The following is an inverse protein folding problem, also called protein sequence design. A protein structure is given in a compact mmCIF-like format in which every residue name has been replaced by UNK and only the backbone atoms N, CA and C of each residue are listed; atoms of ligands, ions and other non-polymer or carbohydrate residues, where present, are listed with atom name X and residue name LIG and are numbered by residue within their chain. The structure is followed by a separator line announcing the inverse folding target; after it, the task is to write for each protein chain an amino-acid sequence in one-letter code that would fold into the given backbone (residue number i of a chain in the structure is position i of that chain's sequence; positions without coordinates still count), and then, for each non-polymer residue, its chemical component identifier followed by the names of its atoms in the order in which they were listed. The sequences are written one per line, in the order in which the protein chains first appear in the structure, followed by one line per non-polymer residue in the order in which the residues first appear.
data_IF_265555472024
#
_entry.id   IF_265555472024
#
_cell.length_a   1.000
_cell.length_b   1.000
_cell.length_c   1.000
_cell.angle_alpha   90.00
_cell.angle_beta   90.00
_cell.angle_gamma   90.00
#
_symmetry.space_group_name_H-M   'P 1'
#
loop_
_entity.id
_entity.type
_entity.pdbx_description
1 polymer ?
#
# COMPACT_ATOMS: atom_id res chain seq x y z
N UNK A 1 18.48 -26.08 -12.16
CA UNK A 1 18.24 -25.83 -10.78
C UNK A 1 19.90 -25.42 -10.89
N UNK A 2 20.79 -26.30 -10.50
CA UNK A 2 22.56 -26.27 -10.26
C UNK A 2 23.14 -24.82 -11.05
N UNK A 3 22.92 -24.92 -12.29
CA UNK A 3 23.43 -23.95 -13.26
C UNK A 3 23.18 -22.50 -13.03
N UNK A 4 21.43 -22.51 -12.91
CA UNK A 4 20.87 -21.20 -12.75
C UNK A 4 21.68 -20.36 -11.62
N UNK A 5 21.58 -21.34 -10.27
CA UNK A 5 22.04 -20.81 -8.88
C UNK A 5 23.25 -20.60 -9.04
N UNK A 6 23.97 -21.40 -10.19
CA UNK A 6 25.78 -20.95 -10.06
C UNK A 6 25.76 -19.59 -10.94
N UNK A 7 24.96 -19.35 -12.40
CA UNK A 7 24.68 -18.40 -12.96
C UNK A 7 24.44 -16.59 -12.26
N UNK A 8 23.46 -17.33 -10.54
CA UNK A 8 23.05 -15.98 -9.83
C UNK A 8 23.97 -15.62 -8.99
N UNK A 9 24.97 -16.64 -8.79
CA UNK A 9 25.88 -16.52 -7.81
C UNK A 9 27.02 -15.27 -8.50
N UNK A 10 27.18 -15.84 -9.73
CA UNK A 10 28.41 -14.74 -10.22
C UNK A 10 27.95 -13.68 -10.52
N UNK A 11 26.34 -13.41 -11.38
CA UNK A 11 26.28 -12.14 -11.71
C UNK A 11 25.78 -11.30 -10.19
N UNK A 12 25.58 -12.15 -9.12
CA UNK A 12 25.53 -11.29 -7.55
C UNK A 12 26.73 -10.67 -7.43
N UNK A 13 28.38 -11.29 -8.11
CA UNK A 13 30.12 -10.69 -7.09
C UNK A 13 30.45 -10.10 -8.36
N UNK A 14 30.07 -10.12 -9.52
CA UNK A 14 30.30 -9.36 -10.93
C UNK A 14 30.22 -7.82 -10.52
N UNK A 15 31.13 -6.77 -10.35
CA UNK A 15 31.06 -5.64 -11.10
C UNK A 15 31.46 -4.39 -9.53
N UNK A 16 31.79 -3.31 -9.72
CA UNK A 16 31.98 -2.23 -8.70
C UNK A 16 31.73 -2.43 -7.51
N UNK A 17 32.35 -2.28 -5.90
CA UNK A 17 31.74 -2.57 -5.00
C UNK A 17 30.25 -2.09 -4.56
N UNK A 18 29.99 -0.93 -4.94
CA UNK A 18 28.50 -0.43 -5.21
C UNK A 18 27.47 -0.85 -6.16
N UNK A 19 27.58 -1.44 -7.12
CA UNK A 19 26.89 -2.59 -8.07
C UNK A 19 26.32 -3.41 -7.23
N UNK A 20 27.46 -4.60 -6.70
CA UNK A 20 26.91 -5.26 -5.77
C UNK A 20 26.39 -5.38 -4.97
N UNK A 21 26.57 -4.31 -3.83
CA UNK A 21 25.66 -3.77 -3.20
C UNK A 21 24.21 -3.30 -3.37
N UNK A 22 23.89 -2.92 -4.54
CA UNK A 22 22.60 -2.86 -4.96
C UNK A 22 22.20 -3.68 -5.64
N UNK A 23 22.71 -4.56 -6.21
CA UNK A 23 21.88 -5.99 -6.70
C UNK A 23 21.77 -7.04 -5.70
N UNK A 24 22.65 -6.57 -4.55
CA UNK A 24 22.20 -7.68 -3.47
C UNK A 24 20.66 -7.26 -3.23
N UNK A 25 20.81 -5.70 -2.78
CA UNK A 25 19.47 -5.39 -1.55
C UNK A 25 18.34 -5.76 -2.94
N UNK A 26 18.76 -5.47 -3.57
CA UNK A 26 17.24 -5.71 -5.15
C UNK A 26 16.99 -6.95 -4.61
N UNK A 27 18.22 -8.15 -4.40
CA UNK A 27 17.37 -9.67 -4.38
C UNK A 27 16.85 -9.48 -3.19
N UNK A 28 17.40 -9.25 -2.09
CA UNK A 28 16.74 -9.05 -0.72
C UNK A 28 15.31 -8.29 -0.84
N UNK A 29 15.29 -7.05 -0.96
CA UNK A 29 14.19 -6.81 -1.20
C UNK A 29 12.70 -7.66 -2.00
N UNK A 30 13.33 -8.09 -3.25
CA UNK A 30 12.54 -8.66 -3.65
C UNK A 30 11.85 -10.44 -2.94
N UNK A 31 13.22 -10.74 -2.04
CA UNK A 31 12.17 -11.91 -1.39
C UNK A 31 11.77 -12.03 -0.42
N UNK A 32 12.27 -10.36 -0.14
CA UNK A 32 11.23 -9.58 1.49
C UNK A 32 9.79 -9.64 0.89
N UNK A 33 9.73 -9.08 -0.62
CA UNK A 33 8.12 -9.26 -0.95
C UNK A 33 7.56 -10.17 -0.87
N UNK A 34 8.31 -10.87 -1.66
CA UNK A 34 7.76 -12.55 -2.28
C UNK A 34 7.02 -13.26 -0.75
N UNK A 35 8.17 -12.89 0.41
CA UNK A 35 7.77 -13.78 1.82
C UNK A 35 6.70 -13.42 2.35
N UNK A 36 6.43 -11.60 1.96
CA UNK A 36 5.00 -10.95 2.16
C UNK A 36 4.05 -11.18 1.96
N UNK A 37 4.00 -11.00 0.59
CA UNK A 37 2.95 -11.60 -0.56
C UNK A 37 2.57 -13.05 0.54
N UNK A 38 3.39 -14.20 0.47
CA UNK A 38 2.86 -15.32 0.84
C UNK A 38 2.30 -15.77 2.24
N UNK A 39 3.16 -15.17 3.40
CA UNK A 39 2.26 -14.69 4.51
C UNK A 39 0.88 -14.07 4.15
N UNK A 40 0.54 -13.27 3.50
CA UNK A 40 -0.66 -12.45 3.61
C UNK A 40 -1.92 -13.43 2.80
N UNK A 41 -1.02 -14.22 1.83
CA UNK A 41 -2.19 -15.80 1.42
C UNK A 41 -2.22 -16.25 2.62
N UNK A 42 -1.33 -17.24 3.43
CA UNK A 42 -1.67 -17.83 4.35
C UNK A 42 -2.28 -17.52 5.65
N UNK A 43 -2.91 -15.81 5.69
CA UNK A 43 -3.72 -15.52 6.40
C UNK A 43 -5.17 -15.41 6.34
N UNK A 44 -5.47 -15.67 4.62
CA UNK A 44 -6.32 -15.47 5.16
C UNK A 44 -7.57 -17.17 5.17
N UNK A 45 -6.87 -18.01 5.03
CA UNK A 45 -7.61 -19.46 5.53
C UNK A 45 -7.49 -19.13 6.93
N UNK A 46 -6.82 -19.06 7.72
CA UNK A 46 -6.52 -18.69 8.95
C UNK A 46 -7.34 -17.82 9.84
N UNK A 47 -7.55 -16.67 9.10
CA UNK A 47 -8.73 -15.90 9.85
C UNK A 47 -9.81 -16.07 9.74
N UNK A 48 -9.65 -16.82 8.59
CA UNK A 48 -11.92 -17.71 8.05
C UNK A 48 -11.93 -18.30 9.16
N UNK A 49 -11.24 -19.36 9.47
CA UNK A 49 -11.08 -20.20 10.67
C UNK A 49 -11.15 -19.95 11.47
N UNK A 50 -10.47 -18.73 12.06
CA UNK A 50 -10.93 -18.38 13.66
C UNK A 50 -11.93 -17.49 13.64
N UNK A 51 -12.71 -16.94 12.65
CA UNK A 51 -13.82 -15.63 12.57
C UNK A 51 -14.83 -15.65 12.10
N UNK A 52 -15.11 -16.84 10.54
CA UNK A 52 -15.79 -17.15 10.16
C UNK A 52 -15.84 -15.93 8.88
N UNK A 53 -16.90 -15.54 7.98
CA UNK A 53 -17.11 -14.89 7.25
C UNK A 53 -17.36 -13.35 7.42
N UNK A 54 -18.19 -12.92 8.29
CA UNK A 54 -18.76 -12.01 8.68
C UNK A 54 -17.98 -11.05 9.13
N UNK A 55 -17.41 -11.91 10.12
CA UNK A 55 -16.39 -11.32 11.70
C UNK A 55 -15.20 -10.66 10.83
N UNK A 56 -14.95 -11.75 9.36
CA UNK A 56 -13.55 -11.39 8.47
C UNK A 56 -14.16 -9.92 8.08
N UNK A 57 -14.94 -10.04 6.90
CA UNK A 57 -15.68 -8.59 6.43
C UNK A 57 -15.54 -7.77 7.28
N UNK A 58 -15.86 -7.38 8.84
CA UNK A 58 -15.68 -6.50 9.45
C UNK A 58 -14.07 -6.16 9.91
N UNK A 59 -13.25 -7.22 10.21
CA UNK A 59 -12.09 -6.81 10.00
C UNK A 59 -11.35 -5.92 8.70
N UNK A 60 -11.92 -6.35 7.91
CA UNK A 60 -10.97 -6.47 6.45
C UNK A 60 -11.95 -4.53 6.42
N UNK A 61 -12.93 -4.38 6.44
CA UNK A 61 -13.53 -2.92 6.40
C UNK A 61 -13.00 -1.88 7.38
N UNK A 62 -12.68 -2.50 9.13
CA UNK A 62 -12.25 -1.52 10.12
C UNK A 62 -10.43 -1.14 9.65
N UNK A 63 -9.74 -2.64 9.10
CA UNK A 63 -8.08 -2.24 8.82
C UNK A 63 -8.26 -1.22 7.57
N UNK A 64 -9.54 -1.50 6.63
CA UNK A 64 -9.40 -0.21 5.37
C UNK A 64 -9.81 1.08 6.11
N UNK A 65 -10.85 1.22 6.92
CA UNK A 65 -10.80 2.67 7.49
C UNK A 65 -9.58 3.16 7.79
N UNK A 66 -9.11 2.30 8.62
CA UNK A 66 -8.10 3.10 9.52
C UNK A 66 -6.99 3.45 8.46
N UNK A 67 -6.88 2.86 7.60
CA UNK A 67 -6.21 2.47 6.51
C UNK A 67 -6.33 3.42 5.88
N UNK A 68 -6.98 4.53 5.86
CA UNK A 68 -7.56 5.89 5.17
C UNK A 68 -6.72 7.00 5.95
N UNK A 69 -6.36 7.16 7.21
CA UNK A 69 -4.88 7.23 7.80
C UNK A 69 -3.88 7.51 7.57
N UNK A 70 -3.46 6.51 6.81
CA UNK A 70 -2.06 6.05 6.25
C UNK A 70 -1.63 6.98 5.32
N UNK A 71 -2.88 7.75 4.71
CA UNK A 71 -2.26 8.80 3.43
C UNK A 71 -1.97 10.20 4.10
N UNK A 72 -2.30 10.50 5.42
CA UNK A 72 -1.93 12.06 6.34
C UNK A 72 -0.41 11.21 6.20
N UNK A 73 0.03 10.56 6.87
CA UNK A 73 1.71 10.19 7.01
C UNK A 73 2.46 10.43 6.22
N UNK A 74 2.19 10.09 4.53
CA UNK A 74 2.88 10.40 3.89
C UNK A 74 3.14 12.08 2.81
N UNK A 75 2.75 12.76 3.97
CA UNK A 75 3.41 14.41 3.77
C UNK A 75 4.16 14.23 4.41
N UNK A 76 4.21 14.50 5.80
CA UNK A 76 5.58 14.88 6.98
C UNK A 76 6.72 13.68 7.04
N UNK A 77 6.55 12.62 6.82
CA UNK A 77 7.88 11.44 6.67
C UNK A 77 8.10 12.26 5.37
N UNK A 78 7.79 11.86 4.09
CA UNK A 78 8.80 12.70 3.12
C UNK A 78 8.79 14.06 3.09
N UNK A 79 8.72 14.53 4.00
CA UNK A 79 9.30 15.94 4.32
C UNK A 79 10.32 15.92 5.29
N UNK A 80 10.15 14.77 6.53
CA UNK A 80 11.47 14.75 7.07
C UNK A 80 12.33 13.66 6.30
N UNK A 81 12.22 12.95 5.33
CA UNK A 81 13.59 12.23 4.52
C UNK A 81 14.42 13.45 3.92
N UNK A 82 13.30 14.52 2.90
CA UNK A 82 14.42 15.12 2.38
C UNK A 82 15.01 16.27 3.04
N UNK A 83 14.72 16.65 4.22
CA UNK A 83 15.46 17.40 4.97
C UNK A 83 16.48 16.92 5.78
N UNK A 84 16.56 15.97 5.80
CA UNK A 84 17.02 14.72 6.77
C UNK A 84 18.07 14.41 5.83
N UNK A 85 18.14 13.65 4.47
CA UNK A 85 18.65 14.05 3.78
C UNK A 85 19.64 15.27 3.69
N UNK A 86 19.67 16.32 3.51
CA UNK A 86 20.20 17.70 3.34
C UNK A 86 21.16 17.45 5.02
N UNK A 87 20.31 17.75 5.74
CA UNK A 87 21.34 18.05 6.88
C UNK A 87 22.31 17.03 6.90
N UNK A 88 21.81 15.49 7.28
CA UNK A 88 22.80 14.80 6.86
C UNK A 88 24.26 14.62 5.82
N UNK A 89 23.84 15.30 4.75
CA UNK A 89 24.65 15.46 3.74
C UNK A 89 25.78 16.94 4.41
N UNK A 90 25.19 17.50 4.72
CA UNK A 90 26.21 18.56 5.57
C UNK A 90 27.09 17.92 7.29
N UNK A 91 26.53 17.14 7.26
CA UNK A 91 27.24 16.70 8.43
C UNK A 91 26.97 17.20 10.19
N UNK A 92 25.92 17.79 9.35
CA UNK A 92 24.92 18.46 10.85
C UNK A 92 23.96 17.67 11.35
N UNK A 93 24.47 17.11 12.11
CA UNK A 93 23.92 16.56 13.08
C UNK A 93 22.65 16.80 14.11
N UNK A 94 23.14 18.03 14.30
CA UNK A 94 22.24 18.74 15.33
C UNK A 94 20.88 19.21 14.88
N UNK A 95 21.20 19.88 13.37
CA UNK A 95 20.12 19.91 12.83
C UNK A 95 18.92 19.22 12.27
N UNK A 96 19.84 17.52 12.08
CA UNK A 96 18.96 16.09 11.77
C UNK A 96 18.14 16.03 12.91
N UNK A 97 18.62 15.41 14.10
CA UNK A 97 18.04 15.99 15.41
C UNK A 97 16.83 16.69 15.54
N UNK A 98 17.01 17.68 15.54
CA UNK A 98 16.07 19.07 15.44
C UNK A 98 14.84 18.34 14.59
N UNK A 99 15.03 18.50 13.59
CA UNK A 99 13.77 17.22 12.62
C UNK A 99 13.14 16.33 13.05
N UNK A 100 14.25 15.43 13.10
CA UNK A 100 13.66 14.13 13.88
C UNK A 100 12.89 14.16 14.98
N UNK A 101 13.49 14.93 15.97
CA UNK A 101 12.33 15.31 17.28
C UNK A 101 11.28 16.05 17.12
N UNK A 102 11.60 17.19 16.60
CA UNK A 102 10.33 17.84 15.44
C UNK A 102 9.19 17.45 14.94
N UNK A 103 9.33 16.19 14.25
CA UNK A 103 8.23 14.90 13.39
C UNK A 103 7.72 14.20 13.97
N UNK A 104 8.36 13.51 15.31
CA UNK A 104 8.45 12.94 16.45
C UNK A 104 7.10 13.97 17.31
N UNK A 105 7.14 14.58 18.08
CA UNK A 105 6.12 15.78 18.46
C UNK A 105 5.04 16.09 18.05
N UNK A 106 4.90 16.36 16.68
CA UNK A 106 4.36 16.87 16.12
C UNK A 106 3.35 15.50 15.46
N UNK A 107 3.90 14.37 14.76
CA UNK A 107 2.61 13.22 14.98
C UNK A 107 2.29 12.59 16.10
N UNK A 108 3.03 12.58 16.75
CA UNK A 108 2.44 12.27 18.17
C UNK A 108 1.20 13.57 18.96
N UNK A 109 1.27 14.41 18.82
CA UNK A 109 0.34 15.58 18.88
C UNK A 109 -1.03 15.77 18.31
N UNK A 110 -0.36 15.29 16.54
CA UNK A 110 -1.53 14.99 15.71
C UNK A 110 -2.29 13.76 16.28
N UNK A 111 -1.63 12.61 16.48
CA UNK A 111 -2.29 11.41 16.54
C UNK A 111 -2.68 11.47 18.44
N UNK A 112 -2.27 11.88 19.04
CA UNK A 112 -3.01 12.30 20.34
C UNK A 112 -4.13 12.75 20.41
N UNK A 113 -4.28 13.80 19.52
CA UNK A 113 -5.85 14.54 19.65
C UNK A 113 -6.70 14.05 18.81
N UNK A 114 -6.58 12.93 17.94
CA UNK A 114 -7.18 12.07 17.33
C UNK A 114 -7.43 10.95 18.18
N UNK A 115 -7.09 10.41 19.11
CA UNK A 115 -7.39 9.41 20.10
C UNK A 115 -8.44 9.87 20.78
N UNK A 116 -8.50 10.93 21.25
CA UNK A 116 -8.84 11.93 22.46
C UNK A 116 -9.82 12.05 21.89
N UNK A 117 -10.48 12.73 20.61
CA UNK A 117 -11.15 12.67 19.54
C UNK A 117 -12.31 11.49 19.67
N UNK A 118 -11.23 10.17 19.08
CA UNK A 118 -12.03 8.97 18.88
C UNK A 118 -12.16 8.76 20.64
N UNK A 119 -12.01 8.62 21.37
CA UNK A 119 -12.18 8.02 22.61
C UNK A 119 -13.01 8.50 23.43
N UNK A 120 -13.55 9.90 22.97
CA UNK A 120 -15.14 10.95 23.01
C UNK A 120 -16.07 10.60 22.14
N UNK A 121 -15.88 10.67 21.19
CA UNK A 121 -17.23 10.44 20.44
C UNK A 121 -17.76 8.70 19.90
N UNK A 122 -16.62 8.02 20.76
CA UNK A 122 -16.75 5.76 20.18
C UNK A 122 -17.89 5.58 20.79
N UNK A 123 -18.37 6.10 22.23
CA UNK A 123 -19.35 5.67 23.04
C UNK A 123 -20.74 6.29 22.03
N UNK A 124 -20.55 7.19 21.56
CA UNK A 124 -21.73 7.72 20.92
C UNK A 124 -22.39 7.14 19.06
N UNK A 125 -20.96 6.40 18.62
CA UNK A 125 -20.47 6.15 17.38
C UNK A 125 -21.76 4.87 17.60
N UNK A 126 -22.83 4.21 16.57
CA UNK A 126 -23.72 3.48 16.48
C UNK A 126 -22.79 2.30 15.30
N UNK A 127 -21.78 1.78 15.72
CA UNK A 127 -20.67 1.03 14.52
C UNK A 127 -21.43 0.00 13.91
N UNK A 128 -22.68 -0.86 14.94
CA UNK A 128 -23.54 -1.62 14.07
C UNK A 128 -24.52 -1.34 12.66
N UNK A 129 -24.40 0.19 12.71
CA UNK A 129 -25.08 1.00 11.53
C UNK A 129 -23.85 1.52 10.46
N UNK A 130 -23.11 1.70 11.24
CA UNK A 130 -21.33 1.89 10.48
C UNK A 130 -21.31 1.07 9.50
N UNK A 131 -20.95 -0.47 10.16
CA UNK A 131 -20.70 -1.86 9.26
C UNK A 131 -21.43 -2.49 8.85
N UNK A 132 -22.88 -2.02 9.42
CA UNK A 132 -24.18 -2.83 8.46
C UNK A 132 -23.90 -4.26 9.23
N UNK A 133 -23.83 -4.42 10.32
CA UNK A 133 -23.99 -5.95 11.00
C UNK A 133 -25.02 -6.06 12.53
N UNK A 134 -25.79 -7.08 12.40
CA UNK A 134 -26.96 -7.39 13.22
C UNK A 134 -26.25 -8.22 14.65
N UNK A 135 -25.42 -9.22 14.31
CA UNK A 135 -24.82 -10.26 15.08
C UNK A 135 -24.28 -10.03 16.16
N UNK A 136 -23.02 -9.05 15.93
CA UNK A 136 -22.12 -8.50 16.51
C UNK A 136 -22.43 -7.71 17.81
N UNK A 137 -22.13 -7.56 19.05
CA UNK A 137 -22.72 -6.67 20.10
C UNK A 137 -21.81 -5.08 19.46
N UNK A 138 -22.40 -4.62 19.75
CA UNK A 138 -22.27 -2.69 19.91
C UNK A 138 -20.80 -2.66 20.44
N UNK A 139 -20.52 -3.08 21.82
CA UNK A 139 -19.72 -3.29 22.62
C UNK A 139 -18.58 -3.74 22.04
N UNK A 140 -18.99 -4.77 21.51
CA UNK A 140 -17.03 -5.74 20.84
C UNK A 140 -17.16 -5.03 19.38
N UNK A 141 -17.78 -4.38 18.57
CA UNK A 141 -17.18 -3.35 17.66
C UNK A 141 -16.75 -2.19 18.21
N UNK A 142 -17.21 -1.50 19.09
CA UNK A 142 -16.93 -0.13 20.05
C UNK A 142 -14.98 -0.37 20.35
N UNK A 143 -15.23 -1.35 20.90
CA UNK A 143 -13.74 -2.14 21.86
C UNK A 143 -12.85 -2.57 20.83
N UNK A 144 -13.19 -2.84 19.26
CA UNK A 144 -12.83 -3.29 18.06
C UNK A 144 -12.10 -2.41 17.57
N UNK A 145 -12.45 -0.79 17.28
CA UNK A 145 -12.39 0.24 16.96
C UNK A 145 -11.26 0.74 18.07
N UNK A 146 -11.93 0.69 18.99
CA UNK A 146 -10.74 1.65 20.41
C UNK A 146 -9.54 1.07 20.08
N UNK A 147 -9.56 -0.72 20.01
CA UNK A 147 -7.82 -1.31 19.94
C UNK A 147 -7.41 -1.14 18.64
N UNK A 148 -7.98 -0.97 17.45
CA UNK A 148 -6.99 -1.25 16.31
C UNK A 148 -6.54 0.65 15.90
N UNK A 149 -7.77 0.96 16.17
CA UNK A 149 -7.04 3.02 15.85
C UNK A 149 -6.08 3.14 16.81
N UNK A 150 -6.17 2.64 17.98
CA UNK A 150 -4.93 3.17 18.94
C UNK A 150 -3.31 2.62 18.72
N UNK A 151 -3.81 1.21 18.66
CA UNK A 151 -2.19 0.71 17.54
C UNK A 151 -2.00 1.32 16.75
N UNK A 152 -2.99 1.37 15.34
CA UNK A 152 -2.17 2.26 14.39
C UNK A 152 -1.32 3.72 14.32
N UNK A 153 -2.41 4.09 15.57
CA UNK A 153 -1.98 5.79 15.56
C UNK A 153 -0.37 5.54 16.09
N UNK A 154 -0.37 4.27 16.61
CA UNK A 154 1.17 4.55 17.71
C UNK A 154 2.13 3.73 16.82
N UNK A 155 1.30 2.77 15.50
CA UNK A 155 2.63 2.81 14.89
C UNK A 155 2.87 3.40 13.60
N UNK A 156 1.96 4.82 13.55
CA UNK A 156 2.60 5.71 12.98
C UNK A 156 3.39 6.75 13.52
N UNK A 157 3.28 6.87 14.80
CA UNK A 157 4.80 7.36 15.29
C UNK A 157 6.21 6.81 15.15
N UNK A 158 6.13 5.57 15.31
CA UNK A 158 6.98 4.49 15.82
C UNK A 158 7.50 4.29 14.55
N UNK A 159 7.06 4.39 12.89
CA UNK A 159 7.22 4.07 11.28
C UNK A 159 8.04 5.50 11.47
N UNK A 160 8.67 6.84 12.18
CA UNK A 160 9.79 7.47 11.61
C UNK A 160 11.27 6.73 11.80
N UNK A 161 11.03 5.68 12.34
CA UNK A 161 12.60 5.26 12.35
C UNK A 161 12.34 4.58 10.81
N UNK A 162 11.96 4.20 10.27
CA UNK A 162 11.75 3.93 8.47
C UNK A 162 12.36 4.83 8.21
N UNK A 163 11.68 6.38 8.20
CA UNK A 163 11.85 7.30 7.27
C UNK A 163 13.54 7.74 7.85
N UNK A 164 14.10 7.62 9.40
CA UNK A 164 15.32 7.82 9.54
C UNK A 164 16.24 6.37 8.71
N UNK A 165 15.92 5.57 8.63
CA UNK A 165 16.66 4.27 8.31
C UNK A 165 17.32 4.49 6.92
N UNK A 166 15.96 5.20 6.24
CA UNK A 166 15.83 5.24 4.55
C UNK A 166 16.37 6.46 4.34
N UNK A 167 16.77 7.85 4.76
CA UNK A 167 17.61 9.13 4.83
C UNK A 167 19.13 8.64 5.42
N UNK A 168 19.04 7.61 5.74
CA UNK A 168 20.55 6.75 5.76
C UNK A 168 21.30 5.87 5.15
N UNK A 169 20.39 5.90 3.67
CA UNK A 169 20.41 4.94 2.85
C UNK A 169 20.69 3.75 3.09
N UNK A 170 19.76 3.33 4.13
CA UNK A 170 20.20 1.76 5.10
C UNK A 170 18.24 1.35 4.94
N UNK A 171 17.62 1.39 3.82
CA UNK A 171 16.24 0.60 3.49
C UNK A 171 16.40 -0.59 3.35
N UNK A 172 17.47 -1.54 3.71
CA UNK A 172 17.34 -2.79 3.64
C UNK A 172 16.50 -3.16 4.87
N UNK A 173 16.99 -2.41 5.97
CA UNK A 173 17.07 -2.19 7.37
C UNK A 173 15.15 -2.20 7.82
N UNK A 174 14.96 -1.62 7.08
CA UNK A 174 13.09 -0.91 7.51
C UNK A 174 12.20 -2.07 6.43
N UNK A 175 13.04 -3.38 5.31
CA UNK A 175 12.27 -3.92 4.72
C UNK A 175 12.13 -5.38 5.57
N UNK A 176 12.74 -5.71 6.60
CA UNK A 176 11.96 -6.72 7.38
C UNK A 176 11.43 -5.91 8.47
N UNK A 177 11.08 -4.97 8.76
CA UNK A 177 10.16 -4.84 10.30
C UNK A 177 8.77 -5.49 9.80
N UNK A 178 8.41 -5.31 8.63
CA UNK A 178 6.67 -5.69 8.16
C UNK A 178 6.83 -7.50 8.35
N UNK A 179 8.32 -7.75 7.39
CA UNK A 179 7.72 -9.58 7.60
C UNK A 179 8.08 -10.29 9.21
N UNK A 180 8.77 -9.27 9.72
CA UNK A 180 9.04 -9.77 11.19
C UNK A 180 7.72 -9.54 12.13
N UNK A 181 6.94 -8.40 11.98
CA UNK A 181 5.87 -8.23 12.58
C UNK A 181 4.56 -9.70 11.95
N UNK A 182 4.58 -9.57 10.85
CA UNK A 182 3.81 -10.76 10.07
C UNK A 182 4.24 -11.82 10.47
N UNK A 183 5.52 -12.35 10.74
CA UNK A 183 5.96 -14.12 11.34
C UNK A 183 5.10 -14.00 12.36
N UNK A 184 5.48 -12.86 13.75
CA UNK A 184 4.87 -12.76 15.20
C UNK A 184 3.44 -12.87 14.55
N UNK A 185 3.07 -12.00 14.14
CA UNK A 185 1.19 -12.54 13.65
C UNK A 185 1.02 -13.60 13.39
N UNK A 186 1.87 -14.33 12.47
CA UNK A 186 1.15 -15.57 12.53
C UNK A 186 1.25 -16.80 13.33
N UNK A 187 2.82 -16.85 14.18
CA UNK A 187 2.76 -17.46 15.22
C UNK A 187 1.87 -17.39 16.46
N UNK A 188 1.78 -15.85 16.54
CA UNK A 188 0.68 -15.74 17.71
C UNK A 188 -1.32 -16.11 17.04
N UNK A 189 -1.33 -15.99 16.03
CA UNK A 189 -2.48 -16.30 15.60
C UNK A 189 -2.90 -17.69 15.63
N UNK A 190 -1.68 -18.72 14.88
CA UNK A 190 -1.84 -19.76 15.36
C UNK A 190 -1.93 -21.01 17.00
N UNK A 191 -1.27 -19.84 17.61
CA UNK A 191 -1.83 -20.07 19.28
C UNK A 191 -3.03 -19.78 19.41
N UNK A 192 -3.57 -19.12 19.11
CA UNK A 192 -4.67 -18.69 19.36
C UNK A 192 -5.74 -18.98 19.19
N UNK A 193 -5.58 -19.67 17.72
CA UNK A 193 -7.07 -20.76 17.00
C UNK A 193 -7.17 -22.14 18.16
N UNK A 194 -5.73 -22.35 18.70
CA UNK A 194 -5.60 -23.81 19.56
C UNK A 194 -6.11 -22.89 20.77
N UNK A 195 -6.17 -21.98 21.75
CA UNK A 195 -6.36 -21.92 22.42
C UNK A 195 -7.68 -20.94 23.52
N UNK A 196 -8.45 -20.55 22.42
CA UNK A 196 -9.17 -19.70 22.34
C UNK A 196 -10.59 -19.89 21.64
N UNK A 197 -11.78 -19.68 22.01
CA UNK A 197 -13.02 -19.05 21.30
C UNK A 197 -12.86 -18.11 20.13
N UNK A 198 -13.60 -17.85 18.70
CA UNK A 198 -13.79 -17.04 18.05
C UNK A 198 -13.93 -15.66 18.93
N UNK A 199 -12.81 -14.64 18.82
CA UNK A 199 -12.91 -13.05 19.57
C UNK A 199 -12.23 -12.24 18.56
N UNK A 200 -13.01 -11.55 17.88
CA UNK A 200 -12.83 -10.47 17.04
C UNK A 200 -12.30 -9.14 17.14
N UNK A 201 -12.03 -9.06 18.83
CA UNK A 201 -11.04 -8.42 19.50
C UNK A 201 -9.63 -8.56 19.87
N UNK A 202 -9.63 -9.67 20.04
CA UNK A 202 -8.58 -10.23 20.04
C UNK A 202 -7.30 -10.65 19.17
N UNK A 203 -7.90 -10.81 17.87
CA UNK A 203 -7.51 -11.04 16.89
C UNK A 203 -7.05 -9.20 16.39
N UNK A 204 -7.96 -8.57 16.21
CA UNK A 204 -7.65 -7.50 16.30
C UNK A 204 -6.34 -6.42 16.80
N UNK A 205 -6.79 -6.94 18.29
CA UNK A 205 -5.50 -6.28 19.44
C UNK A 205 -4.23 -7.51 18.98
N UNK A 206 -3.87 -8.81 18.53
CA UNK A 206 -2.78 -8.82 18.08
C UNK A 206 -2.00 -8.53 16.58
N UNK A 207 -3.26 -8.55 15.39
CA UNK A 207 -2.60 -8.04 14.20
C UNK A 207 -2.27 -6.55 14.08
N UNK A 208 -2.68 -5.80 14.79
CA UNK A 208 -2.39 -4.01 15.06
C UNK A 208 -1.34 -3.66 16.26
N UNK A 209 -1.00 -4.99 17.34
CA UNK A 209 -0.34 -4.58 18.50
C UNK A 209 1.27 -5.14 17.86
N UNK A 210 1.12 -6.38 16.54
CA UNK A 210 2.57 -6.62 16.48
C UNK A 210 3.43 -5.70 16.08
N UNK A 211 3.20 -4.99 14.88
CA UNK A 211 3.51 -4.31 14.12
C UNK A 211 4.12 -3.25 15.03
N UNK A 212 3.14 -2.54 15.75
CA UNK A 212 3.81 -1.84 17.21
C UNK A 212 5.02 -2.10 17.78
N UNK A 213 5.20 -3.25 17.81
CA UNK A 213 5.87 -4.04 19.04
C UNK A 213 7.46 -4.06 18.36
N UNK A 214 7.28 -4.41 17.30
CA UNK A 214 8.57 -4.74 16.09
C UNK A 214 9.26 -3.13 15.66
N UNK A 215 8.45 -2.26 15.46
CA UNK A 215 8.65 -0.75 15.40
C UNK A 215 9.31 -0.39 16.65
N UNK A 216 8.81 -0.47 17.93
CA UNK A 216 9.27 -0.45 19.23
C UNK A 216 10.67 -0.54 19.76
N UNK A 217 10.78 -1.85 19.30
CA UNK A 217 11.82 -2.79 19.48
C UNK A 217 13.45 -2.49 18.60
N UNK A 218 12.59 -2.17 17.20
CA UNK A 218 13.63 -1.62 16.44
C UNK A 218 14.22 0.02 16.63
N UNK A 219 12.98 1.07 17.04
CA UNK A 219 13.04 2.17 17.35
C UNK A 219 13.87 2.26 18.50
N UNK A 220 14.28 1.56 19.89
CA UNK A 220 15.13 1.28 21.06
C UNK A 220 16.60 0.93 20.62
N UNK A 221 16.46 -0.68 19.62
CA UNK A 221 17.99 -0.89 19.24
C UNK A 221 18.48 0.16 17.89
N UNK A 222 17.88 1.03 17.30
CA UNK A 222 18.34 2.04 16.19
C UNK A 222 18.60 2.71 17.06
N UNK A 223 18.10 3.62 17.58
CA UNK A 223 18.99 4.96 18.72
C UNK A 223 19.51 4.57 19.50
N UNK A 224 19.64 3.67 20.39
CA UNK A 224 20.55 2.98 21.28
C UNK A 224 22.14 2.44 20.50
N UNK A 225 22.07 2.02 19.55
CA UNK A 225 23.19 1.20 18.85
C UNK A 225 24.08 2.28 17.38
N UNK A 226 22.99 1.87 16.76
CA UNK A 226 23.48 2.43 15.24
C UNK A 226 23.19 3.66 14.54
N UNK A 227 22.07 4.39 15.07
CA UNK A 227 21.42 5.89 15.07
C UNK A 227 22.08 7.00 16.51
N UNK A 228 22.83 6.00 17.39
CA UNK A 228 22.85 6.91 18.81
C UNK A 228 23.08 8.82 18.53
N UNK A 229 23.82 8.97 17.63
CA UNK A 229 24.32 10.51 17.24
C UNK A 229 22.27 10.80 16.73
N UNK A 230 21.90 10.51 16.32
CA UNK A 230 20.44 10.81 15.81
C UNK A 230 19.50 10.87 16.78
N UNK A 231 19.63 10.25 18.02
CA UNK A 231 18.55 10.40 18.94
C UNK A 231 17.73 11.06 19.18
N UNK A 232 16.43 11.14 19.15
CA UNK A 232 15.67 11.88 19.53
C UNK A 232 15.76 12.79 20.66
N UNK A 233 15.20 14.19 20.63
CA UNK A 233 14.96 14.64 22.36
C UNK A 233 13.78 15.62 22.63
N UNK A 234 13.21 15.78 23.58
CA UNK A 234 12.11 16.84 23.71
C UNK A 234 12.86 17.86 23.77
N UNK A 235 13.81 18.38 24.39
CA UNK A 235 14.57 19.65 24.06
C UNK A 235 15.17 20.26 22.43
N UNK A 236 14.90 19.14 21.90
CA UNK A 236 15.05 19.87 19.84
C UNK A 236 14.18 19.91 19.69
N UNK A 237 13.15 19.79 19.61
CA UNK A 237 11.56 20.23 19.44
C UNK A 237 11.81 21.57 18.60
N UNK A 238 11.42 21.98 17.64
CA UNK A 238 11.58 23.11 17.27
C UNK A 238 10.33 23.42 16.00
N UNK A 239 9.47 24.72 16.78
CA UNK A 239 8.69 25.05 15.85
C UNK A 239 8.72 25.58 14.74
N UNK A 240 9.69 26.28 14.64
CA UNK A 240 10.07 26.87 13.09
C UNK A 240 10.27 25.66 11.93
N UNK A 241 10.62 25.02 12.91
CA UNK A 241 10.77 23.12 11.43
C UNK A 241 9.65 22.92 11.22
N UNK A 242 8.88 23.25 11.86
CA UNK A 242 6.96 22.52 11.12
C UNK A 242 6.74 23.29 9.96
N UNK A 243 7.18 24.39 9.43
CA UNK A 243 6.53 24.89 8.53
C UNK A 243 7.42 24.06 7.63
N UNK A 244 8.68 23.84 7.32
CA UNK A 244 9.08 23.31 6.49
C UNK A 244 9.11 21.83 6.43
N UNK A 245 8.73 21.25 7.10
CA UNK A 245 7.91 19.83 6.84
C UNK A 245 6.59 19.96 6.41
N UNK A 246 6.19 21.05 6.62
CA UNK A 246 4.05 20.71 6.71
C UNK A 246 4.01 21.04 5.03
N UNK A 247 4.85 22.28 4.36
CA UNK A 247 4.48 22.39 3.19
C UNK A 247 4.97 21.84 1.87
N UNK A 248 6.08 20.71 2.35
CA UNK A 248 6.44 19.70 1.45
C UNK A 248 5.59 18.83 1.78
N UNK A 249 5.43 18.35 2.52
CA UNK A 249 3.69 17.46 3.12
C UNK A 249 2.79 17.83 2.11
N UNK A 250 1.98 18.72 2.26
CA UNK A 250 0.83 19.09 2.12
C UNK A 250 0.40 18.62 0.22
N UNK A 251 1.76 18.99 -0.11
CA UNK A 251 1.36 18.21 -2.07
C UNK A 251 1.05 17.26 -2.04
N UNK A 252 2.18 16.20 -1.77
CA UNK A 252 1.93 14.83 -1.41
C UNK A 252 0.32 14.44 -0.48
N UNK A 253 -0.23 15.22 0.39
CA UNK A 253 -1.18 14.95 0.86
C UNK A 253 -2.51 14.72 -0.16
N UNK A 254 -2.57 15.90 -0.75
CA UNK A 254 -3.53 15.74 -2.34
C UNK A 254 -3.25 15.27 -3.29
N UNK A 255 -2.61 14.48 -3.57
CA UNK A 255 -2.47 13.39 -4.53
C UNK A 255 -2.78 11.99 -3.36
N UNK A 256 -2.36 11.81 -2.21
CA UNK A 256 -2.87 10.68 -1.74
C UNK A 256 -4.28 10.69 -1.00
N UNK A 257 -4.93 11.64 -0.99
CA UNK A 257 -7.07 11.48 -0.87
C UNK A 257 -7.47 11.06 -2.73
N UNK A 258 -6.83 11.57 -3.68
CA UNK A 258 -7.41 10.68 -4.72
C UNK A 258 -7.29 9.44 -4.64
N UNK A 259 -5.92 8.93 -4.32
CA UNK A 259 -6.08 7.30 -3.89
C UNK A 259 -6.65 6.94 -2.79
N UNK A 260 -7.06 7.70 -1.90
CA UNK A 260 -7.62 6.91 -0.94
C UNK A 260 -9.67 6.70 -1.56
N UNK A 261 -9.92 8.03 -1.98
CA UNK A 261 -11.32 7.47 -2.62
C UNK A 261 -11.30 6.50 -3.68
N UNK A 262 -10.17 6.08 -4.20
CA UNK A 262 -10.43 5.10 -5.28
C UNK A 262 -10.60 3.63 -4.88
N UNK A 263 -9.72 3.70 -3.66
CA UNK A 263 -8.75 2.27 -3.71
C UNK A 263 -9.61 1.85 -2.47
N UNK A 264 -9.53 2.90 -1.20
CA UNK A 264 -10.02 2.40 -0.03
C UNK A 264 -10.92 2.55 0.53
N UNK A 265 -11.83 3.65 -0.17
CA UNK A 265 -13.34 3.79 0.34
C UNK A 265 -14.33 2.20 -0.53
N UNK A 266 -13.83 1.42 -0.98
CA UNK A 266 -14.19 0.30 -1.94
C UNK A 266 -15.02 -0.87 -0.73
N UNK A 267 -14.18 -0.64 -0.05
CA UNK A 267 -14.46 -1.94 1.89
C UNK A 267 -15.57 -1.30 2.19
N UNK A 268 -15.77 0.03 2.57
CA UNK A 268 -16.56 1.11 3.28
C UNK A 268 -18.29 0.40 2.37
N UNK A 269 -17.66 0.82 1.17
CA UNK A 269 -19.34 1.42 0.22
C UNK A 269 -19.90 -0.65 0.11
N UNK A 270 -18.99 -1.50 -0.05
CA UNK A 270 -19.39 -2.72 -0.11
C UNK A 270 -20.18 -3.22 1.39
N UNK A 271 -19.43 -2.95 2.72
CA UNK A 271 -20.04 -3.04 3.41
C UNK A 271 -21.72 -2.43 3.98
N UNK A 272 -21.69 -1.02 3.69
CA UNK A 272 -22.64 -0.35 3.78
C UNK A 272 -23.58 -0.91 3.05
N UNK A 273 -23.54 -0.90 1.79
CA UNK A 273 -25.00 -1.47 1.08
C UNK A 273 -25.16 -2.73 0.96
N UNK A 274 -24.35 -3.75 0.92
CA UNK A 274 -24.14 -4.83 0.70
C UNK A 274 -24.07 -6.05 2.32
N UNK A 275 -23.00 -5.65 3.14
CA UNK A 275 -23.05 -6.00 4.14
C UNK A 275 -21.78 -6.91 4.30
N UNK A 276 -20.73 -7.45 5.90
CA UNK A 276 -19.93 -7.67 5.40
C UNK A 276 -19.09 -8.93 4.91
N UNK A 277 -19.95 -9.90 4.78
CA UNK A 277 -19.48 -11.26 4.01
C UNK A 277 -19.12 -10.91 2.96
N UNK A 278 -19.85 -9.94 1.96
CA UNK A 278 -19.94 -8.94 0.34
C UNK A 278 -18.48 -8.71 0.32
N UNK A 279 -17.69 -7.93 1.68
CA UNK A 279 -16.37 -7.47 1.95
C UNK A 279 -15.11 -8.32 1.69
N UNK A 280 -15.78 -9.70 2.34
CA UNK A 280 -14.84 -10.92 2.59
C UNK A 280 -14.55 -11.44 1.13
N UNK A 281 -15.60 -11.58 0.37
CA UNK A 281 -15.56 -12.12 -0.79
C UNK A 281 -14.39 -10.60 -1.70
N UNK A 282 -15.23 -9.63 -1.76
CA UNK A 282 -14.37 -8.31 -2.58
C UNK A 282 -12.85 -8.49 -2.20
N UNK A 283 -12.56 -8.89 -0.99
CA UNK A 283 -10.81 -9.07 -0.67
C UNK A 283 -10.32 -9.93 -0.98
N UNK A 284 -11.14 -11.31 -0.82
CA UNK A 284 -10.12 -12.60 -1.14
C UNK A 284 -10.37 -12.53 -2.97
N UNK A 285 -11.25 -12.12 -3.70
CA UNK A 285 -11.04 -11.67 -4.76
C UNK A 285 -9.63 -11.08 -5.55
N UNK A 286 -9.93 -9.69 -4.77
CA UNK A 286 -9.14 -9.09 -5.13
C UNK A 286 -7.67 -9.13 -4.48
N UNK A 287 -7.52 -9.90 -3.28
CA UNK A 287 -6.28 -10.83 -2.86
C UNK A 287 -5.58 -11.36 -4.25
N UNK A 288 -6.39 -12.48 -4.72
CA UNK A 288 -6.20 -13.32 -6.07
C UNK A 288 -5.41 -12.89 -7.10
N UNK A 289 -5.94 -11.45 -7.14
CA UNK A 289 -5.51 -10.85 -8.77
C UNK A 289 -4.66 -9.90 -8.03
N UNK A 290 -4.72 -9.35 -7.27
CA UNK A 290 -3.29 -8.33 -7.41
C UNK A 290 -2.17 -9.03 -6.99
N UNK A 291 -1.88 -10.44 -6.79
CA UNK A 291 -0.90 -11.20 -6.54
C UNK A 291 0.04 -10.73 -7.82
N UNK A 292 -0.52 -10.97 -8.92
CA UNK A 292 0.25 -10.98 -10.59
C UNK A 292 0.06 -9.35 -10.30
N UNK A 293 -0.08 -8.24 -10.40
CA UNK A 293 -0.08 -6.48 -10.39
C UNK A 293 1.47 -6.68 -9.21
N UNK A 294 1.46 -7.00 -8.13
CA UNK A 294 2.29 -6.93 -7.20
C UNK A 294 3.58 -7.32 -8.04
N UNK A 295 3.91 -8.42 -8.58
CA UNK A 295 5.22 -8.73 -9.29
C UNK A 295 5.49 -7.96 -10.11
N UNK A 296 4.34 -7.63 -10.93
CA UNK A 296 4.89 -6.92 -12.19
C UNK A 296 5.32 -5.11 -12.08
N UNK A 297 4.72 -4.84 -10.22
CA UNK A 297 5.02 -3.50 -9.68
C UNK A 297 6.59 -3.67 -9.86
N UNK A 298 6.97 -4.52 -9.42
CA UNK A 298 8.81 -4.90 -8.83
C UNK A 298 9.41 -4.33 -9.98
N UNK A 299 8.78 -4.75 -10.93
CA UNK A 299 9.92 -5.17 -12.78
C UNK A 299 9.65 -3.25 -12.86
N UNK A 300 8.67 -2.62 -12.59
CA UNK A 300 8.11 -0.97 -12.77
C UNK A 300 8.99 -0.17 -11.55
N UNK A 301 9.17 -0.70 -10.75
CA UNK A 301 9.88 0.70 -10.47
C UNK A 301 11.25 0.91 -10.30
N UNK A 302 12.29 0.24 -11.47
CA UNK A 302 12.90 0.99 -11.53
C UNK A 302 12.96 1.66 -13.05
N UNK A 303 11.99 1.62 -13.58
CA UNK A 303 11.73 2.13 -14.87
C UNK A 303 11.25 3.40 -14.92
N UNK A 304 10.52 4.10 -13.85
CA UNK A 304 10.59 5.65 -13.89
C UNK A 304 11.71 6.33 -13.68
N UNK A 305 12.60 5.73 -12.69
CA UNK A 305 14.45 6.30 -13.18
C UNK A 305 15.23 6.33 -14.40
N UNK A 306 14.77 5.34 -14.89
CA UNK A 306 15.42 4.92 -16.29
C UNK A 306 15.00 5.85 -17.25
N UNK A 307 13.50 6.09 -17.52
CA UNK A 307 12.64 6.92 -18.31
C UNK A 307 13.31 8.33 -18.17
N UNK A 308 13.55 8.93 -16.96
CA UNK A 308 13.96 10.35 -16.48
C UNK A 308 15.18 10.51 -17.24
N UNK A 309 16.42 9.64 -16.68
CA UNK A 309 17.78 9.80 -17.57
C UNK A 309 17.40 9.63 -19.17
N UNK A 310 16.97 8.88 -19.67
CA UNK A 310 16.55 8.58 -21.17
C UNK A 310 16.05 9.84 -21.57
N UNK A 311 14.98 10.42 -21.16
CA UNK A 311 14.25 11.20 -21.28
C UNK A 311 15.03 12.60 -21.60
N UNK A 312 15.53 12.95 -20.01
CA UNK A 312 17.35 13.94 -20.32
C UNK A 312 17.93 13.96 -21.12
N UNK A 313 18.39 13.09 -21.58
CA UNK A 313 19.36 12.82 -22.54
C UNK A 313 18.63 12.94 -24.00
N UNK A 314 17.65 13.20 -24.10
CA UNK A 314 17.09 12.70 -25.55
C UNK A 314 17.01 11.62 -26.17
N UNK A 315 17.01 10.59 -25.65
CA UNK A 315 16.96 9.26 -26.30
C UNK A 315 15.73 8.76 -26.58
N UNK A 316 15.26 9.11 -27.77
CA UNK A 316 13.64 8.91 -27.75
C UNK A 316 13.60 7.11 -28.31
N UNK A 317 14.58 6.69 -28.63
CA UNK A 317 14.87 5.29 -29.80
C UNK A 317 14.79 4.25 -28.38
N UNK A 318 15.84 4.66 -27.18
CA UNK A 318 15.87 3.62 -26.10
C UNK A 318 14.66 3.48 -25.62
N UNK A 319 13.80 4.96 -25.38
CA UNK A 319 12.54 5.17 -24.81
C UNK A 319 11.39 4.53 -25.24
N UNK A 320 11.59 4.37 -27.28
CA UNK A 320 10.26 3.60 -27.68
C UNK A 320 10.48 1.72 -27.61
N UNK A 321 12.03 1.69 -27.86
CA UNK A 321 12.44 -0.20 -27.54
C UNK A 321 11.99 -0.49 -25.79
N UNK A 322 12.18 0.49 -24.82
CA UNK A 322 12.08 -0.36 -23.30
C UNK A 322 10.28 -0.01 -23.32
N UNK A 323 9.52 0.60 -24.17
CA UNK A 323 8.14 0.54 -23.90
C UNK A 323 7.42 -0.40 -24.66
N UNK A 324 8.23 -0.82 -25.80
CA UNK A 324 7.57 -2.03 -26.86
C UNK A 324 8.35 -3.19 -25.55
N UNK A 325 9.26 -3.73 -25.00
CA UNK A 325 9.43 -4.39 -24.91
C UNK A 325 8.39 -4.81 -23.30
N UNK A 326 8.44 -3.58 -22.16
CA UNK A 326 7.22 -3.99 -21.65
C UNK A 326 5.84 -4.25 -22.02
N UNK A 327 5.56 -3.45 -22.95
CA UNK A 327 4.22 -3.81 -23.45
C UNK A 327 4.03 -5.32 -23.96
N UNK A 328 5.50 -6.09 -24.54
CA UNK A 328 5.27 -7.34 -24.60
C UNK A 328 5.18 -8.40 -23.10
N UNK A 329 6.26 -7.78 -22.27
CA UNK A 329 5.73 -8.11 -21.38
C UNK A 329 4.55 -8.16 -20.54
N UNK A 330 3.91 -7.09 -20.79
CA UNK A 330 2.14 -7.14 -20.23
C UNK A 330 1.39 -7.89 -20.80
N UNK A 331 1.70 -8.56 -22.07
CA UNK A 331 0.86 -9.53 -22.75
C UNK A 331 1.28 -10.95 -22.26
N UNK A 332 2.44 -11.08 -21.71
CA UNK A 332 2.49 -12.38 -20.99
C UNK A 332 1.95 -12.20 -19.09
N UNK A 333 1.90 -11.39 -19.01
CA UNK A 333 1.48 -11.08 -17.65
C UNK A 333 -0.19 -11.14 -17.58
N UNK A 334 -0.79 -10.75 -18.66
CA UNK A 334 -2.60 -11.02 -19.03
C UNK A 334 -2.62 -11.65 -19.36
N UNK A 335 -1.60 -13.12 -20.47
CA UNK A 335 -2.10 -14.24 -20.46
C UNK A 335 -2.23 -15.18 -19.32
N UNK A 336 -1.32 -15.09 -18.25
CA UNK A 336 -0.81 -15.47 -16.63
C UNK A 336 -2.33 -14.91 -16.18
N UNK A 337 -2.79 -13.52 -16.01
CA UNK A 337 -4.10 -13.43 -15.80
C UNK A 337 -5.20 -14.44 -15.88
N UNK A 338 -5.58 -14.16 -17.17
CA UNK A 338 -6.75 -15.61 -17.80
C UNK A 338 -6.54 -16.57 -17.06
N UNK A 339 -5.66 -17.23 -17.37
CA UNK A 339 -5.63 -18.15 -16.40
C UNK A 339 -5.58 -18.80 -14.84
N UNK A 340 -5.01 -17.77 -14.91
CA UNK A 340 -5.31 -17.73 -13.41
C UNK A 340 -6.94 -17.23 -13.09
N UNK A 341 -7.71 -16.74 -14.04
CA UNK A 341 -8.87 -16.81 -13.61
C UNK A 341 -10.09 -18.17 -14.12
N UNK A 342 -9.23 -19.41 -15.65
CA UNK A 342 -9.74 -20.14 -15.39
C UNK A 342 -9.45 -21.62 -15.05
N UNK A 343 -8.18 -21.04 -13.83
CA UNK A 343 -8.09 -22.06 -12.80
C UNK A 343 -8.74 -21.55 -11.34
N UNK A 344 -9.12 -20.86 -11.42
CA UNK A 344 -9.69 -19.95 -10.01
C UNK A 344 -10.09 -20.60 -9.02
N UNK A 345 -11.48 -21.13 -9.28
CA UNK A 345 -12.59 -21.96 -8.85
C UNK A 345 -11.84 -23.22 -7.99
N UNK A 346 -10.60 -23.70 -8.83
CA UNK A 346 -9.60 -24.71 -7.66
C UNK A 346 -8.92 -24.41 -7.30
N UNK A 347 -8.38 -23.10 -7.09
CA UNK A 347 -7.18 -22.62 -6.47
C UNK A 347 -8.48 -22.23 -5.29
N UNK A 348 -9.31 -21.10 -5.16
CA UNK A 348 -10.41 -21.20 -4.39
C UNK A 348 -10.68 -22.06 -3.12
N UNK A 349 -10.82 -23.28 -3.78
CA UNK A 349 -11.10 -24.24 -2.99
C UNK A 349 -10.03 -25.13 -2.16
N UNK A 350 -8.81 -25.11 -2.79
CA UNK A 350 -7.64 -25.72 -1.84
C UNK A 350 -7.48 -24.51 -0.84
N UNK A 351 -7.26 -23.17 -1.74
CA UNK A 351 -7.41 -22.00 -0.53
C UNK A 351 -7.90 -21.81 0.47
N UNK A 352 -8.69 -21.90 0.42
CA UNK A 352 -10.32 -21.44 1.26
C UNK A 352 -10.90 -22.70 2.48
N UNK A 353 -10.77 -23.56 1.88
CA UNK A 353 -11.43 -25.17 2.39
C UNK A 353 -12.80 -24.93 2.02
N UNK A 354 -13.94 -24.51 1.11
CA UNK A 354 -14.63 -23.85 0.65
C UNK A 354 -15.38 -23.26 1.70
N UNK A 355 -14.82 -22.34 2.33
CA UNK A 355 -15.06 -21.76 3.51
C UNK A 355 -15.95 -20.59 3.04
N UNK A 356 -15.97 -20.12 1.47
CA UNK A 356 -16.47 -18.75 0.59
C UNK A 356 -16.16 -19.07 -0.47
N UNK A 357 -17.52 -18.87 -1.10
CA UNK A 357 -17.73 -18.84 -2.55
C UNK A 357 -17.67 -17.66 -3.10
N UNK A 358 -16.61 -17.07 -4.24
CA UNK A 358 -16.74 -16.10 -5.03
C UNK A 358 -17.73 -16.05 -6.30
N UNK A 359 -18.12 -14.96 -6.24
CA UNK A 359 -19.83 -14.62 -7.09
C UNK A 359 -18.73 -14.37 -8.71
N UNK A 360 -19.06 -15.19 -10.22
CA UNK A 360 -18.27 -15.33 -11.04
C UNK A 360 -18.09 -13.39 -11.72
N UNK A 361 -19.35 -12.63 -11.77
CA UNK A 361 -19.27 -11.19 -11.99
C UNK A 361 -18.19 -10.97 -11.44
N UNK A 362 -18.29 -10.91 -10.11
CA UNK A 362 -16.64 -10.46 -9.52
C UNK A 362 -15.05 -10.78 -9.78
N UNK A 363 -15.24 -12.08 -9.79
CA UNK A 363 -13.88 -12.77 -10.18
C UNK A 363 -13.53 -12.54 -11.84
N UNK A 364 -14.40 -11.90 -13.14
CA UNK A 364 -14.31 -11.30 -14.03
C UNK A 364 -14.17 -9.84 -13.99
N UNK A 365 -14.79 -9.43 -12.95
CA UNK A 365 -14.53 -7.69 -12.96
C UNK A 365 -12.94 -7.48 -12.16
N UNK A 366 -12.34 -8.51 -11.24
CA UNK A 366 -10.77 -8.52 -10.56
C UNK A 366 -10.28 -8.60 -11.51
N UNK A 367 -10.43 -9.63 -13.03
CA UNK A 367 -9.40 -9.87 -13.70
C UNK A 367 -9.16 -8.79 -14.44
N UNK A 368 -10.11 -8.64 -15.12
CA UNK A 368 -10.18 -6.89 -16.26
C UNK A 368 -9.28 -5.55 -14.99
N UNK A 369 -9.51 -6.21 -14.04
CA UNK A 369 -9.13 -4.91 -13.18
C UNK A 369 -7.10 -5.07 -13.07
N UNK A 370 -7.44 -6.21 -13.02
CA UNK A 370 -5.48 -6.86 -13.17
C UNK A 370 -4.93 -6.64 -14.36
N UNK A 371 -5.83 -7.15 -15.29
CA UNK A 371 -5.02 -6.79 -16.86
C UNK A 371 -4.94 -5.32 -17.36
N UNK A 372 -6.50 -4.71 -17.11
CA UNK A 372 -6.35 -3.14 -17.00
C UNK A 372 -4.91 -1.94 -16.33
N UNK A 373 -4.33 -2.79 -15.09
CA UNK A 373 -3.76 -2.37 -14.28
C UNK A 373 -2.00 -2.33 -14.72
N UNK A 374 -1.89 -4.12 -15.14
CA UNK A 374 -0.95 -4.31 -16.15
C UNK A 374 -0.45 -3.34 -17.22
N UNK A 375 -1.67 -3.26 -18.19
CA UNK A 375 -1.51 -2.90 -19.48
C UNK A 375 -1.22 -1.24 -19.14
N UNK A 376 -1.27 -0.43 -17.94
CA UNK A 376 -1.22 0.92 -17.87
C UNK A 376 -0.36 1.29 -17.25
N UNK A 377 0.50 0.18 -16.58
CA UNK A 377 1.19 0.44 -15.59
C UNK A 377 3.01 0.98 -16.21
N UNK A 378 2.80 0.65 -17.32
CA UNK A 378 4.36 1.00 -17.96
C UNK A 378 4.30 2.63 -18.26
N UNK A 379 3.15 2.73 -19.41
CA UNK A 379 3.01 4.39 -19.73
C UNK A 379 2.48 4.90 -17.93
N UNK A 380 1.94 5.08 -17.06
CA UNK A 380 2.21 5.51 -15.87
C UNK A 380 3.55 5.83 -15.45
N UNK A 381 3.85 5.20 -15.92
CA UNK A 381 6.00 4.94 -15.29
C UNK A 381 6.47 5.77 -15.77
N UNK A 382 6.34 5.86 -17.63
CA UNK A 382 6.66 6.91 -18.36
C UNK A 382 6.34 8.29 -18.16
N UNK A 383 5.18 8.59 -18.30
CA UNK A 383 4.59 10.00 -17.52
C UNK A 383 5.21 10.38 -15.94
N UNK A 384 5.30 9.90 -15.34
CA UNK A 384 5.90 9.74 -13.82
C UNK A 384 7.10 10.06 -14.59
N UNK A 385 8.34 9.82 -15.10
CA UNK A 385 9.29 9.78 -15.54
C UNK A 385 9.83 10.98 -16.57
N UNK A 386 8.46 11.39 -17.27
CA UNK A 386 8.48 12.57 -18.27
C UNK A 386 8.24 14.01 -17.39
N UNK A 387 7.82 13.72 -16.13
CA UNK A 387 7.27 14.67 -15.22
C UNK A 387 6.18 15.43 -16.02
N UNK A 388 5.21 15.22 -16.73
CA UNK A 388 4.44 15.54 -17.41
C UNK A 388 2.97 15.29 -17.13
N UNK A 389 2.34 15.70 -15.54
CA UNK A 389 1.58 15.18 -14.91
C UNK A 389 0.07 15.92 -14.68
N UNK A 390 -0.12 17.08 -15.79
CA UNK A 390 -0.92 17.79 -15.43
C UNK A 390 -2.28 17.35 -15.78
N UNK A 391 -2.11 16.22 -17.21
CA UNK A 391 -3.40 15.34 -17.56
C UNK A 391 -3.72 14.46 -16.86
N UNK A 392 -2.87 13.96 -16.04
CA UNK A 392 -3.45 12.68 -15.02
C UNK A 392 -3.65 13.40 -14.43
N UNK A 393 -3.53 14.67 -13.52
CA UNK A 393 -4.65 15.04 -12.40
C UNK A 393 -5.79 15.49 -13.13
N UNK A 394 -5.65 16.11 -13.67
CA UNK A 394 -7.02 16.74 -14.38
C UNK A 394 -8.19 15.51 -14.74
N UNK A 395 -7.54 14.14 -15.52
CA UNK A 395 -7.85 12.28 -15.18
C UNK A 395 -8.38 12.75 -13.74
N UNK A 396 -7.94 12.76 -12.86
CA UNK A 396 -8.09 11.92 -11.86
C UNK A 396 -9.44 12.73 -10.63
N UNK A 397 -9.34 14.39 -10.90
CA UNK A 397 -10.20 14.93 -10.63
C UNK A 397 -11.44 14.82 -10.52
N UNK A 398 -11.88 14.32 -12.26
CA UNK A 398 -12.89 13.88 -12.64
C UNK A 398 -13.45 12.44 -12.63
N UNK A 399 -12.03 11.76 -12.17
CA UNK A 399 -12.77 10.47 -11.86
C UNK A 399 -13.15 10.53 -10.42
N UNK A 400 -12.61 10.95 -9.11
CA UNK A 400 -12.89 10.77 -8.00
C UNK A 400 -14.65 11.88 -8.30
N UNK A 401 -14.97 12.79 -8.55
CA UNK A 401 -16.26 13.27 -8.66
C UNK A 401 -17.37 11.99 -9.62
N UNK A 402 -17.02 11.56 -9.82
CA UNK A 402 -17.82 10.51 -10.67
C UNK A 402 -17.86 8.66 -9.89
N UNK A 403 -16.68 8.58 -9.44
CA UNK A 403 -16.36 7.24 -8.46
C UNK A 403 -17.40 6.51 -7.73
N UNK A 404 -17.56 7.89 -6.29
CA UNK A 404 -18.60 7.05 -5.23
C UNK A 404 -19.86 7.33 -6.64
N UNK A 405 -20.91 8.07 -6.70
CA UNK A 405 -21.89 8.03 -7.07
C UNK A 405 -22.19 6.87 -8.69
N UNK A 406 -21.23 6.60 -9.04
CA UNK A 406 -21.50 5.29 -10.07
C UNK A 406 -21.03 4.33 -9.42
N UNK A 407 -20.24 4.02 -8.20
CA UNK A 407 -20.17 2.89 -7.49
C UNK A 407 -21.42 2.46 -6.81
N UNK A 408 -21.98 3.14 -6.29
CA UNK A 408 -23.11 2.89 -5.86
C UNK A 408 -24.23 2.98 -6.59
N UNK A 409 -24.50 3.11 -7.73
CA UNK A 409 -25.75 2.96 -8.91
C UNK A 409 -24.97 1.52 -9.18
N UNK A 410 -23.63 1.30 -8.97
CA UNK A 410 -23.78 -0.40 -9.77
C UNK A 410 -23.48 -1.49 -8.16
N UNK A 411 -23.15 -1.04 -7.31
CA UNK A 411 -23.94 -1.78 -5.85
C UNK A 411 -25.10 -2.26 -5.82
N UNK A 412 -25.56 -1.19 -6.51
CA UNK A 412 -27.23 -1.27 -6.30
C UNK A 412 -28.22 -2.05 -7.66
N UNK A 413 -27.38 -2.08 -8.43
CA UNK A 413 -27.85 -3.27 -9.66
C UNK A 413 -27.09 -4.49 -9.35
N UNK A 414 -27.93 -5.46 -10.01
CA UNK A 414 -27.72 -7.21 -10.63
C UNK A 414 -26.01 -7.50 -10.37
N UNK A 415 -25.06 -6.03 -10.72
CA UNK A 415 -23.39 -6.75 -10.42
C UNK A 415 -23.28 -6.83 -8.96
N UNK A 416 -23.90 -6.00 -7.74
CA UNK A 416 -23.93 -6.57 -6.58
C UNK A 416 -22.44 -6.24 -6.14
N UNK A 417 -21.95 -7.12 -5.28
CA UNK A 417 -20.11 -6.81 -5.08
C UNK A 417 -19.23 -6.31 -6.45
N UNK A 418 -19.31 -6.76 -7.58
CA UNK A 418 -18.17 -6.27 -8.55
C UNK A 418 -18.99 -4.72 -8.95
N UNK A 419 -19.91 -4.50 -8.35
CA UNK A 419 -20.38 -3.24 -9.09
C UNK A 419 -18.94 -2.16 -8.60
N UNK A 420 -18.70 -2.14 -7.69
CA UNK A 420 -17.57 -1.30 -7.10
C UNK A 420 -15.82 -1.31 -7.88
N UNK A 421 -16.10 -2.55 -7.97
CA UNK A 421 -14.67 -2.97 -9.24
C UNK A 421 -14.68 -2.74 -10.95
N UNK A 422 -16.24 -2.80 -11.04
CA UNK A 422 -16.43 -2.53 -12.18
C UNK A 422 -16.74 -1.01 -12.60
N UNK A 423 -16.84 -0.08 -11.57
CA UNK A 423 -16.81 1.41 -11.89
C UNK A 423 -14.74 1.36 -11.91
N UNK A 424 -14.40 0.62 -11.05
CA UNK A 424 -12.93 0.98 -10.95
C UNK A 424 -12.31 0.66 -12.81
N UNK A 425 -12.39 -0.41 -13.33
CA UNK A 425 -12.21 -0.89 -14.32
C UNK A 425 -12.52 -0.12 -15.31
N UNK A 426 -14.16 0.60 -15.56
CA UNK A 426 -14.84 1.44 -16.40
C UNK A 426 -13.78 2.36 -16.39
N UNK A 427 -13.49 3.16 -15.16
CA UNK A 427 -13.15 4.33 -15.16
C UNK A 427 -11.38 4.30 -15.09
N UNK A 428 -10.65 3.37 -15.00
CA UNK A 428 -9.50 2.91 -15.81
C UNK A 428 -9.25 3.12 -17.58
N UNK A 429 -10.26 2.17 -17.64
CA UNK A 429 -10.16 1.78 -19.18
C UNK A 429 -11.06 3.18 -20.07
N UNK A 430 -11.34 4.14 -19.58
CA UNK A 430 -12.03 5.31 -19.81
C UNK A 430 -10.32 6.66 -20.10
N UNK A 431 -9.68 6.28 -18.94
CA UNK A 431 -8.12 7.20 -18.96
C UNK A 431 -7.18 6.67 -20.07
N UNK A 432 -7.37 5.55 -20.18
CA UNK A 432 -6.58 4.38 -20.84
C UNK A 432 -6.17 5.33 -22.33
N UNK A 433 -6.31 5.56 -23.19
CA UNK A 433 -6.43 6.44 -24.04
C UNK A 433 -5.58 7.61 -24.09
N UNK A 434 -5.73 8.42 -22.87
CA UNK A 434 -4.90 9.41 -22.82
C UNK A 434 -3.55 9.20 -22.11
N UNK A 435 -3.21 8.02 -21.21
CA UNK A 435 -2.07 8.05 -20.89
C UNK A 435 -1.49 7.29 -22.01
N UNK A 436 -1.51 6.69 -23.08
CA UNK A 436 -1.31 5.90 -24.12
C UNK A 436 -0.70 6.62 -25.41
N UNK A 437 -1.73 7.75 -25.35
CA UNK A 437 -1.61 9.07 -26.30
C UNK A 437 -0.47 9.52 -25.72
N UNK A 438 -0.76 10.05 -24.56
CA UNK A 438 0.08 10.91 -24.04
C UNK A 438 1.58 10.54 -24.29
N UNK A 439 2.33 9.13 -23.78
CA UNK A 439 3.33 8.58 -23.89
C UNK A 439 4.08 8.54 -25.35
N UNK A 440 2.70 8.17 -26.27
CA UNK A 440 3.28 8.13 -27.76
C UNK A 440 3.83 9.51 -28.43
N UNK A 441 3.13 10.53 -27.94
CA UNK A 441 3.14 11.64 -27.94
C UNK A 441 4.31 12.45 -27.86
N UNK A 442 4.81 12.27 -26.87
CA UNK A 442 6.33 12.57 -26.15
C UNK A 442 7.25 12.25 -26.57
N UNK A 443 7.02 10.60 -26.35
CA UNK A 443 8.51 9.97 -27.27
C UNK A 443 8.57 10.03 -29.01
N UNK A 444 7.36 10.48 -29.40
CA UNK A 444 7.57 10.96 -31.16
C UNK A 444 7.76 12.50 -31.17
N UNK A 445 8.21 13.63 -29.87
CA UNK A 445 8.35 14.81 -30.11
C UNK A 445 6.93 15.30 -30.58
N UNK A 446 5.80 15.03 -30.89
CA UNK A 446 4.50 15.61 -31.09
C UNK A 446 3.38 15.84 -30.40
N UNK A 447 4.10 16.45 -29.14
CA UNK A 447 2.97 16.99 -27.66
C UNK A 447 3.58 18.22 -27.38
N UNK A 448 2.39 18.63 -27.44
CA UNK A 448 2.11 19.90 -27.43
C UNK A 448 0.81 20.72 -26.38
N UNK A 449 0.44 21.51 -25.49
CA UNK A 449 -0.62 22.10 -25.11
C UNK A 449 -0.48 21.22 -23.95
N UNK A 450 -1.45 20.63 -23.24
CA UNK A 450 -1.68 19.97 -22.45
C UNK A 450 -1.11 18.35 -22.14
N UNK A 451 -0.68 18.09 -23.35
CA UNK A 451 -0.17 16.25 -23.58
C UNK A 451 1.52 16.70 -22.95
N UNK A 452 1.95 18.47 -22.81
CA UNK A 452 3.07 18.14 -22.56
C UNK A 452 3.49 19.23 -21.28
N UNK A 453 2.19 18.97 -20.30
CA UNK A 453 2.29 20.19 -18.82
C UNK A 453 2.30 18.43 -18.37
#
# INVERSE_FOLDING_TARGET
MKKIIKNLNTFLKEGNVRSIKAKKNILLSFAASVLAIAISFIFVPLLLEYLDAERYGIWLTMTSIVGWFTFFDGGLGKGLKNNLVIALSKDNKILAREYISTTYAILSGVFFILLVVLYSINPILEWKKILNVKSISERELSLLALVVFTFFFLRFILKIIEVVSDAKQEPAINKFFAPIASVLSLIAILILIKTTQSNLVLLGFILSFTPVLVLCIATIILFGIRYKDLKPSYRLVKIKHVRELSVLGGKFFFIQISRLVLFSLSSFLIIQYLGPEEVAQYNIALKYFQAPVMVYGIVMTPIWAATTDAYVKGDMHWLKNVLRKLNILSVLFVLGIILMYFIGDWVYRIWLNDAIEIPTVLNISMMFYAIVTVILSPYSQFINGFGKLVLSIRITIFKIALFIPIAILFLKSPLGVAGVMVTTVLFSILSSPFYIIQVNKIINNKAEGTWFK
#
